data_IF_499842639648
#
_entry.id   IF_499842639648
#
_cell.length_a   1.000
_cell.length_b   1.000
_cell.length_c   1.000
_cell.angle_alpha   90.00
_cell.angle_beta   90.00
_cell.angle_gamma   90.00
#
_symmetry.space_group_name_H-M   'P 1'
#
loop_
_entity.id
_entity.type
_entity.pdbx_description
1 polymer ?
#
# COMPACT_ATOMS: atom_id res chain seq x y z
N UNK A 1 9.96 -23.38 -17.92
CA UNK A 1 9.89 -25.09 -17.29
C UNK A 1 10.87 -25.64 -18.47
N UNK A 2 11.34 -26.98 -17.66
CA UNK A 2 12.54 -27.51 -18.12
C UNK A 2 11.83 -28.99 -18.26
N UNK A 3 11.85 -29.71 -19.74
CA UNK A 3 11.03 -31.08 -19.61
C UNK A 3 12.45 -32.12 -19.71
N UNK A 4 11.75 -33.35 -19.69
CA UNK A 4 13.00 -34.48 -19.72
C UNK A 4 13.54 -34.54 -20.89
N UNK A 5 14.74 -35.56 -20.78
CA UNK A 5 15.86 -35.31 -21.69
C UNK A 5 15.54 -35.78 -22.89
N UNK A 6 14.12 -36.98 -22.75
CA UNK A 6 13.73 -37.55 -23.96
C UNK A 6 12.40 -36.81 -24.85
N UNK A 7 12.14 -35.77 -23.84
CA UNK A 7 11.18 -34.82 -24.98
C UNK A 7 11.98 -33.68 -26.22
N UNK A 8 10.84 -33.99 -26.88
CA UNK A 8 11.20 -32.96 -28.45
C UNK A 8 11.24 -31.53 -28.03
N UNK A 9 10.40 -31.18 -27.10
CA UNK A 9 10.78 -30.02 -26.83
C UNK A 9 11.61 -29.61 -25.43
N UNK A 10 12.49 -28.47 -25.77
CA UNK A 10 13.18 -28.68 -24.08
C UNK A 10 13.14 -27.26 -22.81
N UNK A 11 12.46 -26.30 -23.90
CA UNK A 11 12.27 -25.27 -23.22
C UNK A 11 10.92 -24.15 -23.51
N UNK A 12 10.10 -24.11 -22.85
CA UNK A 12 9.08 -22.95 -23.43
C UNK A 12 9.13 -21.73 -21.79
N UNK A 13 9.29 -20.76 -22.86
CA UNK A 13 9.50 -19.58 -21.67
C UNK A 13 7.85 -18.69 -22.64
N UNK A 14 6.86 -18.41 -21.67
CA UNK A 14 5.85 -17.69 -21.80
C UNK A 14 6.17 -16.48 -20.97
N UNK A 15 5.83 -15.05 -21.11
CA UNK A 15 5.78 -14.07 -20.72
C UNK A 15 4.57 -13.37 -20.89
N UNK A 16 3.22 -13.07 -19.98
CA UNK A 16 2.17 -12.36 -20.12
C UNK A 16 2.22 -11.06 -19.30
N UNK A 17 2.48 -10.25 -20.16
CA UNK A 17 2.64 -8.71 -19.42
C UNK A 17 0.79 -7.62 -19.12
N UNK A 18 0.86 -7.63 -18.53
CA UNK A 18 -0.50 -6.71 -17.87
C UNK A 18 -0.39 -5.51 -17.53
N UNK A 19 -0.45 -4.35 -17.77
CA UNK A 19 -0.36 -2.93 -17.67
C UNK A 19 -1.87 -2.30 -17.57
N UNK A 20 -1.66 -1.65 -16.41
CA UNK A 20 -3.10 -1.04 -16.40
C UNK A 20 -2.99 1.01 -16.05
N UNK A 21 -3.12 1.22 -16.52
CA UNK A 21 -3.86 2.57 -16.50
C UNK A 21 -5.05 3.29 -15.78
N UNK A 22 -4.85 4.22 -15.05
CA UNK A 22 -5.98 5.11 -14.76
C UNK A 22 -5.49 6.30 -14.85
N UNK A 23 -6.52 7.59 -14.30
CA UNK A 23 -7.26 8.62 -13.56
C UNK A 23 -7.91 8.17 -12.50
N UNK A 24 -7.94 9.26 -11.42
CA UNK A 24 -8.55 9.29 -10.74
C UNK A 24 -9.40 10.78 -10.30
N UNK A 25 -10.11 10.86 -9.56
CA UNK A 25 -10.95 11.94 -8.58
C UNK A 25 -11.15 11.85 -7.24
N UNK A 26 -10.58 12.65 -6.51
CA UNK A 26 -10.92 12.53 -4.86
C UNK A 26 -11.37 14.11 -4.51
N UNK A 27 -11.52 14.07 -3.51
CA UNK A 27 -11.06 15.80 -3.02
C UNK A 27 -11.27 15.16 -1.37
N UNK A 28 -11.06 16.56 -0.32
CA UNK A 28 -10.74 16.22 0.95
C UNK A 28 -11.37 17.47 1.38
N UNK A 29 -12.19 17.58 2.50
CA UNK A 29 -12.26 18.43 3.49
C UNK A 29 -12.52 18.90 5.14
N UNK A 30 -11.92 19.54 5.55
CA UNK A 30 -11.43 19.55 6.79
C UNK A 30 -11.52 20.78 8.14
N UNK A 31 -11.75 20.48 8.97
CA UNK A 31 -11.85 21.54 10.07
C UNK A 31 -11.33 21.32 11.37
N UNK A 32 -10.52 22.23 12.03
CA UNK A 32 -9.46 22.83 12.73
C UNK A 32 -10.33 23.57 13.99
N UNK A 33 -10.05 23.46 15.26
CA UNK A 33 -10.37 24.50 15.90
C UNK A 33 -9.29 24.56 17.63
N UNK A 34 -9.00 25.12 17.81
CA UNK A 34 -7.87 25.51 19.14
C UNK A 34 -8.77 26.12 20.27
N UNK A 35 -8.12 25.23 21.20
CA UNK A 35 -9.00 25.69 22.30
C UNK A 35 -7.92 25.58 23.49
N UNK A 36 -7.52 26.91 23.53
CA UNK A 36 -6.07 27.38 24.18
C UNK A 36 -5.16 26.34 24.03
N UNK A 37 -4.46 25.43 24.65
CA UNK A 37 -3.69 24.08 25.22
C UNK A 37 -4.62 23.18 24.16
N UNK A 38 -5.46 22.98 23.14
CA UNK A 38 -6.43 21.74 22.60
C UNK A 38 -6.32 22.41 21.74
N UNK A 39 -5.80 20.78 20.16
CA UNK A 39 -6.65 21.71 19.20
C UNK A 39 -7.26 20.52 18.64
N UNK A 40 -8.40 20.14 18.59
CA UNK A 40 -9.50 18.95 17.39
C UNK A 40 -9.95 19.63 16.61
N UNK A 41 -9.66 18.43 15.60
CA UNK A 41 -9.91 18.52 13.93
C UNK A 41 -10.39 17.05 13.34
N UNK A 42 -11.13 17.63 12.19
CA UNK A 42 -11.94 16.45 11.81
C UNK A 42 -11.99 16.77 10.56
N UNK A 43 -11.03 15.57 9.64
CA UNK A 43 -11.48 15.62 8.30
C UNK A 43 -11.82 14.49 7.07
N UNK A 44 -12.50 14.50 6.40
CA UNK A 44 -13.41 13.90 5.57
C UNK A 44 -12.40 13.54 4.31
N UNK A 45 -12.06 12.32 3.63
CA UNK A 45 -11.60 12.53 2.13
C UNK A 45 -12.74 11.64 1.76
N UNK A 46 -12.99 12.24 0.46
CA UNK A 46 -14.39 11.15 -0.45
C UNK A 46 -13.96 10.18 -0.69
N UNK A 47 -14.51 9.26 -1.61
CA UNK A 47 -14.03 7.85 -2.45
C UNK A 47 -12.88 8.35 -3.00
N UNK A 48 -12.06 8.04 -3.80
CA UNK A 48 -11.45 8.24 -5.16
C UNK A 48 -12.11 7.24 -5.92
N UNK A 49 -12.71 8.07 -7.31
CA UNK A 49 -13.55 7.45 -8.42
C UNK A 49 -12.29 7.71 -9.73
N UNK A 50 -11.86 6.25 -9.66
CA UNK A 50 -10.75 6.10 -10.43
C UNK A 50 -11.66 5.26 -12.26
N UNK A 51 -10.91 5.83 -13.18
CA UNK A 51 -11.43 5.37 -14.37
C UNK A 51 -10.09 4.35 -15.00
N UNK A 52 -10.38 3.18 -14.96
CA UNK A 52 -8.79 2.11 -15.10
C UNK A 52 -9.63 1.41 -16.59
N UNK A 53 -8.01 1.25 -17.44
CA UNK A 53 -7.85 0.19 -18.29
C UNK A 53 -7.05 -0.51 -18.65
N UNK A 54 -7.41 -2.11 -19.21
CA UNK A 54 -5.98 -3.06 -18.54
C UNK A 54 -4.98 -2.91 -20.11
N UNK A 55 -4.26 -3.34 -20.67
CA UNK A 55 -3.30 -3.43 -21.48
C UNK A 55 -2.82 -5.27 -21.44
N UNK A 56 -2.67 -5.88 -22.02
CA UNK A 56 -2.14 -6.87 -22.16
C UNK A 56 -1.16 -7.23 -23.11
N UNK A 57 0.25 -7.65 -23.10
CA UNK A 57 0.84 -8.15 -24.07
C UNK A 57 1.31 -9.63 -24.09
N UNK A 58 1.31 -10.59 -24.55
CA UNK A 58 1.63 -11.91 -24.63
C UNK A 58 2.98 -12.23 -25.62
N UNK A 59 4.09 -13.13 -25.17
CA UNK A 59 4.97 -13.86 -25.92
C UNK A 59 5.26 -14.92 -25.71
N UNK A 60 5.92 -15.85 -26.71
CA UNK A 60 5.72 -17.43 -26.23
C UNK A 60 6.65 -17.44 -27.24
N UNK A 61 8.12 -18.24 -26.24
CA UNK A 61 8.94 -19.33 -26.94
C UNK A 61 9.12 -20.23 -26.93
N UNK A 62 9.74 -21.45 -27.69
CA UNK A 62 9.68 -22.71 -27.50
C UNK A 62 11.30 -22.94 -28.13
N UNK A 63 11.63 -24.08 -27.23
CA UNK A 63 12.78 -24.17 -27.89
C UNK A 63 12.42 -26.21 -27.91
N UNK A 64 12.74 -26.62 -29.29
CA UNK A 64 12.61 -27.80 -29.59
C UNK A 64 13.62 -28.52 -30.13
N UNK A 65 14.11 -29.95 -30.21
CA UNK A 65 15.04 -31.18 -31.07
C UNK A 65 14.35 -31.82 -31.64
N UNK A 66 14.65 -32.31 -32.89
CA UNK A 66 14.42 -33.00 -33.41
C UNK A 66 14.97 -34.46 -33.78
N UNK A 67 14.74 -35.48 -34.10
CA UNK A 67 14.91 -37.15 -34.13
C UNK A 67 16.26 -37.18 -34.56
N UNK A 68 16.92 -35.97 -35.61
CA UNK A 68 18.27 -35.80 -35.89
C UNK A 68 19.41 -34.84 -34.59
N UNK A 69 18.56 -34.80 -34.06
CA UNK A 69 19.53 -33.26 -32.94
C UNK A 69 19.12 -32.14 -33.45
N UNK A 70 18.41 -32.08 -34.33
CA UNK A 70 19.05 -30.47 -34.96
C UNK A 70 17.83 -29.92 -33.92
N UNK A 71 18.65 -28.33 -33.58
CA UNK A 71 17.82 -27.36 -32.77
C UNK A 71 16.69 -26.45 -33.13
N UNK A 72 15.53 -26.55 -33.08
CA UNK A 72 14.37 -25.60 -33.40
C UNK A 72 14.24 -24.75 -32.70
N UNK A 73 14.21 -22.78 -32.70
CA UNK A 73 13.58 -21.76 -31.69
C UNK A 73 12.50 -21.50 -32.23
N UNK A 74 10.85 -21.30 -31.55
CA UNK A 74 9.66 -21.34 -32.35
C UNK A 74 9.27 -20.05 -31.27
N UNK A 75 9.35 -18.73 -32.08
CA UNK A 75 9.21 -17.50 -31.46
C UNK A 75 7.35 -17.00 -32.06
N UNK A 76 6.45 -17.00 -30.87
CA UNK A 76 5.04 -16.44 -31.19
C UNK A 76 5.23 -14.50 -30.28
N UNK A 77 5.43 -14.05 -31.19
CA UNK A 77 5.22 -12.62 -30.58
C UNK A 77 4.82 -11.72 -31.68
N UNK A 78 3.60 -11.57 -31.31
CA UNK A 78 2.25 -10.77 -31.97
C UNK A 78 2.38 -9.08 -32.02
N UNK A 79 3.30 -8.77 -31.21
CA UNK A 79 3.47 -7.57 -31.01
C UNK A 79 2.30 -5.96 -31.15
N UNK A 80 1.07 -7.35 -30.38
CA UNK A 80 -0.12 -6.85 -30.34
C UNK A 80 -0.45 -6.58 -28.91
N UNK A 81 -1.10 -5.40 -28.04
CA UNK A 81 -1.06 -4.99 -27.38
C UNK A 81 -3.05 -5.56 -27.32
N UNK A 82 -3.95 -6.32 -26.10
CA UNK A 82 -4.88 -6.15 -26.62
C UNK A 82 -5.79 -5.60 -25.20
N UNK A 83 -6.21 -4.36 -25.52
CA UNK A 83 -6.68 -3.57 -24.85
C UNK A 83 -8.19 -3.99 -24.44
N UNK A 84 -8.23 -3.99 -22.95
CA UNK A 84 -9.89 -4.19 -22.78
C UNK A 84 -10.61 -2.59 -22.35
N UNK A 85 -12.00 -2.99 -22.18
CA UNK A 85 -12.35 -1.68 -22.09
C UNK A 85 -12.38 -1.11 -20.64
N UNK A 86 -12.28 -0.13 -20.56
CA UNK A 86 -12.58 1.08 -19.37
C UNK A 86 -13.60 0.10 -18.15
N UNK A 87 -13.28 0.25 -17.21
CA UNK A 87 -13.84 0.12 -16.16
C UNK A 87 -13.55 0.97 -14.97
N UNK A 88 -14.37 1.37 -13.81
CA UNK A 88 -14.49 2.16 -12.91
C UNK A 88 -14.36 1.29 -11.32
N UNK A 89 -12.99 1.92 -10.34
CA UNK A 89 -12.98 1.30 -9.10
C UNK A 89 -13.24 2.45 -8.28
N UNK A 90 -14.06 2.35 -7.48
CA UNK A 90 -14.14 3.21 -6.19
C UNK A 90 -13.21 2.71 -4.79
N UNK A 91 -12.53 3.49 -4.18
CA UNK A 91 -12.13 3.36 -3.00
C UNK A 91 -12.70 3.98 -1.56
N UNK A 92 -12.28 3.32 -0.55
CA UNK A 92 -13.24 3.59 0.65
C UNK A 92 -13.29 5.07 0.67
N UNK A 93 -14.29 6.11 1.09
CA UNK A 93 -14.08 7.47 1.90
C UNK A 93 -13.20 6.98 3.48
N UNK A 94 -12.71 7.99 3.85
CA UNK A 94 -11.66 7.78 5.42
C UNK A 94 -13.20 8.93 6.22
N UNK A 95 -12.80 9.04 7.26
CA UNK A 95 -12.86 9.84 8.50
C UNK A 95 -11.20 9.94 9.03
N UNK A 96 -11.12 11.47 9.95
CA UNK A 96 -10.35 11.31 10.77
C UNK A 96 -10.32 12.54 11.69
N UNK A 97 -10.33 12.00 13.06
CA UNK A 97 -10.80 12.52 14.34
C UNK A 97 -9.29 12.98 14.91
N UNK A 98 -9.06 14.06 14.82
CA UNK A 98 -7.35 14.43 15.57
C UNK A 98 -7.64 15.60 16.70
N UNK A 99 -6.25 15.15 17.70
CA UNK A 99 -6.31 15.81 19.01
C UNK A 99 -5.19 15.90 18.90
N UNK A 100 -4.82 17.31 19.36
CA UNK A 100 -3.69 17.53 20.08
C UNK A 100 -3.62 18.84 21.30
N UNK A 101 -2.82 18.31 22.47
CA UNK A 101 -1.94 18.94 23.29
C UNK A 101 -1.05 19.69 23.63
N UNK A 102 -0.74 20.99 23.27
CA UNK A 102 0.14 21.77 23.46
C UNK A 102 0.72 21.92 24.67
N UNK A 103 1.50 21.47 24.90
CA UNK A 103 2.32 21.47 25.91
C UNK A 103 3.48 23.16 26.77
N UNK A 104 2.63 24.47 27.10
CA UNK A 104 3.67 25.42 26.67
C UNK A 104 4.42 25.70 25.66
N UNK A 105 5.46 26.12 25.87
CA UNK A 105 6.86 26.10 24.93
C UNK A 105 7.50 25.15 24.91
N UNK A 106 7.58 23.96 25.63
CA UNK A 106 8.29 22.53 25.81
C UNK A 106 7.57 21.77 25.03
N UNK A 107 6.44 21.65 24.15
CA UNK A 107 5.99 20.16 23.50
C UNK A 107 4.77 20.11 22.89
N UNK A 108 4.39 19.08 22.46
CA UNK A 108 3.05 18.34 22.14
C UNK A 108 2.98 17.25 22.35
N UNK A 109 1.52 16.76 22.35
CA UNK A 109 1.19 15.05 21.89
C UNK A 109 0.16 15.52 21.21
N UNK A 110 0.07 14.52 20.58
CA UNK A 110 -1.07 14.14 19.50
C UNK A 110 -1.89 12.87 19.50
N UNK A 111 -2.91 12.75 18.77
CA UNK A 111 -3.52 11.71 18.83
C UNK A 111 -4.41 11.64 17.77
N UNK A 112 -4.68 10.92 16.81
CA UNK A 112 -5.27 10.14 15.63
C UNK A 112 -5.76 9.27 15.46
N UNK A 113 -7.46 9.11 14.88
CA UNK A 113 -8.34 7.84 14.93
C UNK A 113 -8.71 8.27 13.73
N UNK A 114 -8.60 7.20 12.68
CA UNK A 114 -8.71 7.22 11.11
C UNK A 114 -9.77 5.97 10.93
N UNK A 115 -10.79 5.90 10.37
CA UNK A 115 -12.06 5.03 9.83
C UNK A 115 -12.09 5.09 8.29
N UNK A 116 -11.79 3.74 8.24
CA UNK A 116 -11.76 3.42 7.01
C UNK A 116 -12.83 2.32 6.86
N UNK A 117 -13.98 2.13 5.60
CA UNK A 117 -14.66 1.19 5.72
C UNK A 117 -14.50 0.56 3.70
N UNK A 118 -13.60 -0.62 4.30
CA UNK A 118 -13.08 -1.30 3.26
C UNK A 118 -13.93 -2.15 2.13
N UNK A 119 -15.16 -2.49 2.72
CA UNK A 119 -16.33 -3.30 2.29
C UNK A 119 -16.86 -2.07 1.12
N UNK A 120 -16.85 -1.16 0.68
CA UNK A 120 -17.20 0.10 0.15
C UNK A 120 -16.46 0.01 -0.92
N UNK A 121 -15.48 -0.27 -0.99
CA UNK A 121 -14.88 -0.88 -2.67
C UNK A 121 -15.97 -1.08 -3.21
N UNK A 122 -16.05 -0.69 -4.69
CA UNK A 122 -16.82 -1.09 -5.78
C UNK A 122 -16.50 -1.04 -7.40
N UNK A 123 -16.21 -1.85 -7.90
CA UNK A 123 -15.93 -2.07 -9.40
C UNK A 123 -17.13 -2.04 -9.98
N UNK A 124 -17.59 -1.42 -11.07
CA UNK A 124 -18.75 -1.42 -12.05
C UNK A 124 -17.66 -1.43 -13.97
N UNK A 125 -18.67 -2.11 -14.48
CA UNK A 125 -19.82 -2.43 -14.64
C UNK A 125 -20.14 -3.44 -13.75
N UNK A 126 -21.32 -3.47 -12.55
CA UNK A 126 -21.90 -4.53 -11.36
C UNK A 126 -21.82 -5.88 -11.99
N UNK A 127 -22.04 -5.84 -13.38
CA UNK A 127 -22.50 -6.92 -13.74
C UNK A 127 -21.24 -8.19 -14.33
N UNK A 128 -20.03 -7.34 -14.50
CA UNK A 128 -18.83 -7.71 -15.13
C UNK A 128 -18.07 -8.25 -13.73
N UNK A 129 -17.98 -7.39 -12.93
CA UNK A 129 -17.21 -7.80 -11.70
C UNK A 129 -17.98 -7.57 -10.39
N UNK A 130 -19.31 -8.91 -10.49
CA UNK A 130 -19.84 -9.50 -9.65
C UNK A 130 -19.24 -10.51 -8.69
N UNK A 131 -18.12 -11.19 -9.20
CA UNK A 131 -17.60 -11.95 -7.87
C UNK A 131 -16.72 -11.09 -7.24
N UNK A 132 -16.01 -10.58 -7.78
CA UNK A 132 -15.23 -9.43 -7.45
C UNK A 132 -15.25 -8.35 -6.10
N UNK A 133 -16.66 -8.16 -6.50
CA UNK A 133 -17.75 -7.26 -5.30
C UNK A 133 -18.20 -7.87 -4.73
N UNK A 134 -18.48 -8.80 -4.65
CA UNK A 134 -19.02 -10.05 -3.44
C UNK A 134 -17.89 -10.53 -2.68
N UNK A 135 -16.58 -10.86 -3.17
CA UNK A 135 -15.30 -11.26 -2.58
C UNK A 135 -14.65 -9.61 -1.78
N UNK A 136 -14.97 -8.73 -2.22
CA UNK A 136 -14.76 -7.37 -1.62
C UNK A 136 -15.89 -7.62 -0.30
N UNK A 137 -16.79 -7.78 -0.46
CA UNK A 137 -17.88 -7.64 0.88
C UNK A 137 -17.38 -8.73 1.88
N UNK A 138 -17.31 -9.59 1.44
CA UNK A 138 -17.17 -11.23 2.31
C UNK A 138 -15.64 -11.08 2.66
N UNK A 139 -14.77 -10.62 2.19
CA UNK A 139 -13.41 -10.79 2.42
C UNK A 139 -12.96 -9.49 3.31
N UNK A 140 -13.40 -8.12 2.65
CA UNK A 140 -13.05 -6.92 3.78
C UNK A 140 -13.74 -6.73 4.42
N UNK A 141 -13.44 -5.77 5.64
CA UNK A 141 -14.10 -5.25 6.55
C UNK A 141 -13.76 -3.69 6.87
N UNK A 142 -14.29 -2.79 7.89
CA UNK A 142 -14.12 -1.60 8.18
C UNK A 142 -13.01 -1.73 9.33
N UNK A 143 -12.04 -0.71 9.42
CA UNK A 143 -10.86 -0.41 10.46
C UNK A 143 -10.47 0.88 10.76
N UNK A 144 -9.81 0.58 11.99
CA UNK A 144 -9.84 1.95 12.71
C UNK A 144 -8.12 2.02 13.28
N UNK A 145 -7.86 2.88 12.28
CA UNK A 145 -6.01 3.35 12.28
C UNK A 145 -5.99 4.22 13.61
N UNK A 146 -5.00 4.13 14.43
CA UNK A 146 -4.38 5.04 15.53
C UNK A 146 -2.92 5.20 15.01
N UNK A 147 -3.04 6.77 15.83
CA UNK A 147 -1.19 7.62 15.56
C UNK A 147 -1.49 8.12 16.69
N UNK A 148 -0.24 8.16 17.79
CA UNK A 148 -0.02 8.90 18.42
C UNK A 148 1.39 9.79 18.21
N UNK A 149 1.73 10.72 18.19
CA UNK A 149 2.96 11.31 18.62
C UNK A 149 3.30 11.80 19.34
N UNK A 150 4.28 12.51 19.56
CA UNK A 150 4.45 13.70 20.60
C UNK A 150 6.00 14.19 19.92
N UNK A 151 6.36 15.53 20.13
CA UNK A 151 7.40 16.15 20.28
C UNK A 151 7.78 16.91 21.80
N UNK A 152 9.23 16.79 22.23
CA UNK A 152 9.79 17.64 23.27
C UNK A 152 10.50 19.10 22.57
N UNK A 153 10.86 20.20 23.44
CA UNK A 153 11.64 21.16 22.61
C UNK A 153 12.26 21.47 23.71
N UNK A 154 13.76 21.25 23.50
CA UNK A 154 14.49 21.70 24.70
C UNK A 154 15.49 22.70 24.02
N UNK A 155 15.28 24.13 24.15
CA UNK A 155 16.13 25.22 23.27
C UNK A 155 16.10 24.93 21.78
N UNK A 156 17.47 24.81 21.27
CA UNK A 156 17.30 24.36 19.90
C UNK A 156 16.76 22.50 19.39
N UNK A 157 17.28 21.89 20.29
CA UNK A 157 16.96 20.42 20.18
C UNK A 157 15.38 20.17 20.20
N UNK A 158 14.71 18.93 19.28
CA UNK A 158 13.73 18.52 19.45
C UNK A 158 13.56 17.33 19.23
N UNK A 159 12.88 16.50 20.00
CA UNK A 159 13.23 15.19 20.21
C UNK A 159 11.64 14.46 20.18
N UNK A 160 11.55 13.68 18.87
CA UNK A 160 9.56 13.07 18.73
C UNK A 160 9.93 11.72 18.56
N UNK A 161 8.83 11.30 19.00
CA UNK A 161 8.33 9.78 18.67
C UNK A 161 6.80 9.43 18.50
N UNK A 162 6.74 8.78 17.86
CA UNK A 162 5.49 8.17 17.00
C UNK A 162 5.32 7.02 16.97
N UNK A 163 4.22 6.59 17.41
CA UNK A 163 3.28 5.04 17.15
C UNK A 163 2.28 5.38 16.18
N UNK A 164 1.87 4.28 15.33
CA UNK A 164 0.88 4.25 14.78
C UNK A 164 0.50 2.51 14.16
N UNK A 165 -0.58 2.37 14.37
CA UNK A 165 -1.49 0.95 14.41
C UNK A 165 -2.42 0.94 13.52
N UNK A 166 -2.38 0.45 12.34
CA UNK A 166 -3.06 0.16 11.00
C UNK A 166 -3.87 -1.09 11.35
N UNK A 167 -5.19 -1.38 11.48
CA UNK A 167 -5.63 -2.71 11.27
C UNK A 167 -5.87 -3.50 10.04
N UNK A 168 -5.57 -4.32 10.19
CA UNK A 168 -5.98 -5.27 8.47
C UNK A 168 -7.33 -5.05 8.12
N UNK A 169 -7.11 -4.82 6.72
CA UNK A 169 -8.63 -4.67 6.12
C UNK A 169 -9.07 -5.83 5.37
N UNK A 170 -8.22 -7.57 5.67
CA UNK A 170 -9.08 -8.76 5.56
C UNK A 170 -9.82 -8.72 6.92
N UNK A 171 -10.62 -9.65 7.02
CA UNK A 171 -11.68 -10.31 7.82
C UNK A 171 -10.45 -11.56 8.53
N UNK A 172 -10.10 -12.24 7.80
CA UNK A 172 -9.02 -13.23 7.79
C UNK A 172 -7.80 -13.31 8.43
N UNK A 173 -7.23 -12.05 8.44
CA UNK A 173 -5.98 -11.42 8.85
C UNK A 173 -6.39 -10.33 10.10
N UNK A 174 -5.74 -11.13 11.27
CA UNK A 174 -5.77 -10.59 12.84
C UNK A 174 -4.15 -9.84 13.27
N UNK A 175 -3.64 -9.61 12.34
CA UNK A 175 -2.51 -8.86 12.69
C UNK A 175 -2.56 -7.97 12.23
N UNK A 176 -2.46 -6.45 13.12
CA UNK A 176 -2.26 -5.26 12.30
C UNK A 176 -0.88 -4.71 11.47
N UNK A 177 -0.54 -3.85 10.97
CA UNK A 177 0.52 -2.95 10.58
C UNK A 177 1.25 -1.72 12.02
N UNK A 178 2.45 -2.31 12.42
CA UNK A 178 2.54 -1.47 13.31
C UNK A 178 3.58 -0.65 12.72
N UNK A 179 4.07 0.16 13.38
CA UNK A 179 5.28 1.33 13.26
C UNK A 179 5.68 2.43 13.97
N UNK A 180 6.63 2.41 14.51
CA UNK A 180 7.68 3.08 15.44
C UNK A 180 8.56 3.99 15.02
N UNK A 181 8.41 5.10 15.00
CA UNK A 181 8.83 6.23 14.48
C UNK A 181 9.70 7.09 15.83
N UNK A 182 10.80 7.59 15.34
CA UNK A 182 11.80 8.52 16.54
C UNK A 182 12.73 9.64 15.92
N UNK A 183 12.29 11.03 16.11
CA UNK A 183 13.59 11.90 15.56
C UNK A 183 14.20 12.69 16.52
N UNK A 184 15.26 13.16 15.58
CA UNK A 184 15.71 14.02 16.83
C UNK A 184 15.75 15.75 15.71
N UNK A 185 15.69 16.71 16.17
CA UNK A 185 16.36 17.99 15.14
C UNK A 185 16.79 18.64 15.64
N UNK A 186 17.91 19.73 15.37
CA UNK A 186 18.65 20.61 15.98
C UNK A 186 18.08 21.93 14.84
N UNK A 187 17.67 23.04 15.52
CA UNK A 187 17.93 24.08 15.25
C UNK A 187 19.09 25.32 15.33
N UNK A 188 19.86 25.63 14.48
CA UNK A 188 21.07 26.59 14.10
C UNK A 188 20.54 28.25 13.82
N UNK A 189 19.74 28.22 14.05
CA UNK A 189 18.58 29.65 13.78
C UNK A 189 18.38 29.86 12.13
N UNK A 190 19.48 29.70 11.38
CA UNK A 190 18.95 30.03 10.00
C UNK A 190 18.92 28.45 8.95
N UNK A 191 19.28 27.29 9.44
CA UNK A 191 19.09 26.65 9.41
C UNK A 191 18.89 25.22 10.03
N UNK A 192 17.82 24.14 10.10
CA UNK A 192 16.91 23.40 10.92
C UNK A 192 17.75 22.17 10.07
N UNK A 193 18.29 20.79 11.21
CA UNK A 193 18.36 19.96 10.80
C UNK A 193 17.94 18.77 11.75
N UNK A 194 16.91 18.15 10.47
CA UNK A 194 16.33 16.63 11.30
C UNK A 194 16.47 15.50 10.67
N UNK A 195 16.90 14.38 11.59
CA UNK A 195 17.02 13.01 11.29
C UNK A 195 16.00 12.35 12.12
N UNK A 196 15.58 11.49 11.31
CA UNK A 196 14.52 10.39 11.58
C UNK A 196 14.56 8.69 11.35
N UNK A 197 14.28 8.38 12.23
CA UNK A 197 13.99 7.14 11.60
C UNK A 197 12.61 6.08 12.29
N UNK A 198 12.10 5.63 11.06
CA UNK A 198 10.87 4.54 11.44
C UNK A 198 10.91 3.52 11.48
N UNK A 199 10.64 2.56 12.14
CA UNK A 199 10.51 1.56 11.48
C UNK A 199 8.82 0.45 11.68
N UNK A 200 8.55 -0.11 10.29
CA UNK A 200 6.90 -0.94 10.21
C UNK A 200 7.74 -1.68 9.98
N UNK A 201 6.69 -3.06 11.34
CA UNK A 201 6.56 -3.99 11.65
C UNK A 201 4.85 -4.77 10.82
N UNK A 202 5.15 -5.91 10.07
CA UNK A 202 3.98 -6.75 9.31
C UNK A 202 4.59 -7.81 9.23
N UNK A 203 2.82 -8.61 9.92
CA UNK A 203 3.31 -9.80 9.70
C UNK A 203 1.56 -10.46 8.62
N UNK A 204 2.35 -11.28 7.54
CA UNK A 204 1.13 -11.99 6.75
C UNK A 204 1.37 -13.09 6.80
N UNK A 205 0.18 -13.83 6.71
CA UNK A 205 -0.80 -15.43 6.37
C UNK A 205 -0.39 -15.40 4.78
N UNK A 206 0.73 -16.33 4.06
CA UNK A 206 0.02 -16.64 2.94
C UNK A 206 0.36 -17.93 2.08
N UNK A 207 -0.88 -17.89 1.80
CA UNK A 207 -1.32 -20.04 1.08
C UNK A 207 -0.22 -19.80 -0.11
N UNK A 208 0.78 -20.82 -0.19
CA UNK A 208 1.59 -20.88 -0.78
C UNK A 208 0.81 -21.55 -2.54
N UNK A 209 0.13 -22.42 -2.23
CA UNK A 209 -0.72 -22.91 -3.88
C UNK A 209 -2.62 -22.95 -2.77
N UNK A 210 -3.33 -23.46 -4.01
CA UNK A 210 -4.48 -23.45 -3.66
C UNK A 210 -4.71 -24.50 -3.66
N UNK A 211 -4.38 -25.76 -3.74
CA UNK A 211 -4.57 -27.06 -3.82
C UNK A 211 -3.25 -27.68 -3.62
N UNK A 212 -3.40 -29.13 -2.44
CA UNK A 212 -2.33 -29.95 -2.13
C UNK A 212 -1.51 -29.22 -0.66
N UNK A 213 -0.79 -28.73 -0.94
CA UNK A 213 -0.16 -27.98 0.65
C UNK A 213 -0.78 -26.81 0.93
N UNK A 214 -2.05 -26.75 1.51
CA UNK A 214 -2.24 -25.84 2.35
C UNK A 214 -1.93 -25.20 3.46
N UNK A 215 -1.17 -25.79 3.70
CA UNK A 215 -0.73 -24.70 4.79
C UNK A 215 -0.01 -23.42 4.94
N UNK A 216 -0.64 -22.35 5.56
CA UNK A 216 -0.43 -21.19 4.96
C UNK A 216 1.25 -20.82 5.55
N UNK A 217 1.89 -19.94 5.24
CA UNK A 217 3.30 -19.78 5.30
C UNK A 217 3.28 -18.35 6.55
N UNK A 218 3.92 -18.14 7.60
CA UNK A 218 3.68 -17.05 8.41
C UNK A 218 4.50 -16.24 7.92
N UNK A 219 4.74 -14.88 6.95
CA UNK A 219 5.61 -14.16 6.96
C UNK A 219 5.91 -13.04 7.09
N UNK A 220 6.90 -12.81 8.42
CA UNK A 220 7.23 -11.58 9.04
C UNK A 220 7.67 -10.87 8.15
N UNK A 221 7.69 -9.25 8.22
CA UNK A 221 8.21 -8.13 7.65
C UNK A 221 8.83 -6.91 7.96
N UNK A 222 9.90 -6.69 8.30
CA UNK A 222 10.54 -4.96 9.17
C UNK A 222 10.95 -4.62 7.78
N UNK A 223 10.51 -3.43 7.89
CA UNK A 223 11.04 -2.09 6.86
C UNK A 223 11.51 -1.02 8.03
N UNK A 224 12.68 -0.45 7.77
CA UNK A 224 13.42 0.37 8.58
C UNK A 224 13.57 1.40 7.16
N UNK A 225 12.79 3.13 7.55
CA UNK A 225 13.22 4.27 6.75
C UNK A 225 13.94 5.21 7.64
N UNK A 226 15.56 5.35 7.39
CA UNK A 226 16.23 6.76 7.90
C UNK A 226 15.86 7.76 6.37
N UNK A 227 15.96 9.01 7.35
CA UNK A 227 15.59 9.98 6.62
C UNK A 227 16.50 11.30 7.59
N UNK A 228 16.84 12.06 6.57
CA UNK A 228 17.65 13.90 7.19
C UNK A 228 17.31 14.64 6.01
N UNK A 229 16.72 15.65 6.99
CA UNK A 229 16.29 16.86 6.19
C UNK A 229 16.70 17.68 6.70
N UNK A 230 17.12 19.03 5.74
CA UNK A 230 17.64 20.18 5.94
C UNK A 230 16.89 21.88 5.67
N UNK A 231 16.53 22.00 6.30
CA UNK A 231 15.60 23.61 6.20
C UNK A 231 16.59 24.79 6.51
N UNK A 232 16.49 25.19 4.93
CA UNK A 232 17.31 26.68 5.01
C UNK A 232 16.06 28.08 5.54
N UNK A 233 16.03 29.03 6.73
CA UNK A 233 15.06 29.92 6.91
C UNK A 233 15.68 31.29 5.90
N UNK A 234 15.05 31.73 5.02
CA UNK A 234 15.49 33.10 4.79
C UNK A 234 14.57 33.84 5.08
#
# INVERSE_FOLDING_TARGET
SNFDEDSAIKSILYENRLTTYGEGFSFQIGALRKFNKLRIGVSYQSPTWYTLWDETTQYLETESVDVNGLKYRDIVDPRISNLYPKYKLISPSSLTLSSALIIGKIGLISFDVISKDYTKIKIKPKNDFSDSNNLIKSQLQSTLNFKIGSEIRLNKLSLRAGFNSIENPYVNLTEDISSYSFGVGYDFGNTLINLSHKTIEQTKNHQLFDTGLTDTATLESTNSISSLSIVFKF
#
